data_IF_252934604840
#
_entry.id   IF_252934604840
#
_cell.length_a   1.000
_cell.length_b   1.000
_cell.length_c   1.000
_cell.angle_alpha   90.00
_cell.angle_beta   90.00
_cell.angle_gamma   90.00
#
_symmetry.space_group_name_H-M   'P 1'
#
loop_
_entity.id
_entity.type
_entity.pdbx_description
1 polymer ?
#
# COMPACT_ATOMS: atom_id res chain seq x y z
N UNK A 1 -4.34 6.75 5.94
CA UNK A 1 -3.52 5.10 6.03
C UNK A 1 -2.86 4.33 4.86
N UNK A 2 -1.60 4.69 4.71
CA UNK A 2 -0.32 4.37 3.75
C UNK A 2 0.32 2.94 4.65
N UNK A 3 0.33 2.30 3.80
CA UNK A 3 1.58 1.35 3.61
C UNK A 3 2.68 1.48 2.56
N UNK A 4 3.79 1.39 2.97
CA UNK A 4 5.02 1.75 1.74
C UNK A 4 5.37 0.20 2.01
N UNK A 5 6.10 -0.44 0.92
CA UNK A 5 6.94 -1.29 0.58
C UNK A 5 7.58 -1.05 -0.44
N UNK A 6 9.33 -1.50 -0.51
CA UNK A 6 10.18 -1.13 -1.40
C UNK A 6 11.03 -2.22 -1.60
N UNK A 7 11.46 -2.54 -2.97
CA UNK A 7 11.88 -3.76 -4.12
C UNK A 7 13.39 -3.13 -4.20
N UNK A 8 14.25 -2.41 -3.14
CA UNK A 8 15.14 -2.34 -3.84
C UNK A 8 16.63 -3.16 -4.37
N UNK A 9 16.91 -2.73 -5.37
CA UNK A 9 17.68 -3.28 -6.62
C UNK A 9 18.97 -4.16 -5.74
N UNK A 10 19.57 -3.14 -5.05
CA UNK A 10 21.00 -3.56 -4.25
C UNK A 10 20.81 -4.93 -3.04
N UNK A 11 19.75 -5.19 -2.74
CA UNK A 11 19.68 -5.97 -1.53
C UNK A 11 18.86 -7.97 -2.57
N UNK A 12 18.79 -7.83 -3.78
CA UNK A 12 18.10 -9.14 -4.55
C UNK A 12 18.67 -9.31 -5.82
N UNK A 13 20.08 -8.93 -6.08
CA UNK A 13 20.40 -8.71 -7.58
C UNK A 13 19.84 -9.23 -8.70
N UNK A 14 18.92 -8.71 -8.41
CA UNK A 14 17.71 -7.98 -9.67
C UNK A 14 17.99 -7.10 -10.38
N UNK A 15 17.47 -6.96 -11.52
CA UNK A 15 17.10 -5.70 -13.04
C UNK A 15 16.31 -4.93 -12.39
N UNK A 16 16.21 -3.98 -12.96
CA UNK A 16 14.44 -2.83 -12.83
C UNK A 16 13.23 -4.26 -12.78
N UNK A 17 13.57 -4.55 -13.77
CA UNK A 17 12.21 -5.10 -15.07
C UNK A 17 11.52 -6.06 -13.72
N UNK A 18 12.83 -7.13 -13.41
CA UNK A 18 12.12 -7.81 -12.32
C UNK A 18 12.19 -7.72 -10.98
N UNK A 19 12.45 -6.56 -10.42
CA UNK A 19 12.18 -5.79 -9.35
C UNK A 19 10.63 -5.13 -9.24
N UNK A 20 10.50 -4.71 -10.59
CA UNK A 20 8.95 -4.66 -10.88
C UNK A 20 7.68 -5.23 -10.98
N UNK A 21 8.18 -6.30 -11.71
CA UNK A 21 7.34 -7.46 -11.96
C UNK A 21 7.07 -8.28 -10.38
N UNK A 22 7.94 -8.07 -9.34
CA UNK A 22 8.15 -9.11 -8.16
C UNK A 22 6.91 -7.78 -7.26
N UNK A 23 7.27 -6.65 -7.65
CA UNK A 23 6.02 -5.74 -6.87
C UNK A 23 4.49 -5.53 -7.38
N UNK A 24 4.61 -5.75 -8.89
CA UNK A 24 2.93 -5.58 -9.85
C UNK A 24 2.71 -7.03 -9.09
N UNK A 25 3.22 -7.93 -8.79
CA UNK A 25 2.32 -9.74 -8.32
C UNK A 25 2.29 -9.36 -7.02
N UNK A 26 3.23 -9.26 -5.83
CA UNK A 26 2.56 -8.80 -4.59
C UNK A 26 1.13 -7.81 -4.58
N UNK A 27 1.68 -6.87 -5.22
CA UNK A 27 0.48 -5.60 -5.39
C UNK A 27 -0.60 -6.51 -5.79
N UNK A 28 -0.70 -7.23 -6.31
CA UNK A 28 -2.27 -8.07 -7.13
C UNK A 28 -2.39 -9.00 -6.35
N UNK A 29 -0.85 -9.80 -5.25
CA UNK A 29 -1.86 -10.83 -4.21
C UNK A 29 -2.65 -9.89 -3.09
N UNK A 30 -1.96 -8.90 -3.14
CA UNK A 30 -2.13 -8.09 -2.08
C UNK A 30 -3.70 -7.80 -2.24
N UNK A 31 -4.11 -7.33 -3.23
CA UNK A 31 -5.45 -6.65 -3.83
C UNK A 31 -6.48 -7.73 -3.78
N UNK A 32 -6.13 -8.98 -3.92
CA UNK A 32 -6.93 -10.58 -4.01
C UNK A 32 -7.40 -10.58 -2.42
N UNK A 33 -6.35 -10.40 -1.63
CA UNK A 33 -6.58 -11.23 -0.23
C UNK A 33 -7.37 -9.73 0.56
N UNK A 34 -7.08 -8.75 0.08
CA UNK A 34 -8.02 -7.72 0.53
C UNK A 34 -9.45 -7.68 0.39
N UNK A 35 -9.43 -8.04 -1.31
CA UNK A 35 -11.09 -7.96 -1.63
C UNK A 35 -11.86 -9.04 -0.88
N UNK A 36 -11.05 -10.29 -0.56
CA UNK A 36 -11.83 -11.41 -0.11
C UNK A 36 -12.33 -10.72 1.85
N UNK A 37 -12.06 -9.81 2.34
CA UNK A 37 -11.51 -9.08 3.62
C UNK A 37 -12.87 -7.96 4.09
N UNK A 38 -13.92 -9.36 4.41
CA UNK A 38 -15.63 -8.81 4.40
C UNK A 38 -15.62 -8.56 5.95
N UNK A 39 -15.68 -7.33 6.57
CA UNK A 39 -15.72 -7.03 8.10
C UNK A 39 -17.35 -7.31 8.33
N UNK A 40 -17.65 -8.28 9.40
CA UNK A 40 -19.09 -8.92 9.69
C UNK A 40 -18.88 -8.76 10.86
N UNK A 41 -20.07 -8.39 11.58
CA UNK A 41 -20.87 -7.73 12.81
C UNK A 41 -20.20 -6.47 13.34
N UNK A 42 -20.27 -5.49 12.66
CA UNK A 42 -20.38 -3.86 13.00
C UNK A 42 -21.60 -3.98 13.81
N UNK A 43 -21.08 -3.94 15.57
CA UNK A 43 -22.40 -4.19 16.42
C UNK A 43 -22.74 -2.82 16.49
N UNK A 44 -24.34 -3.29 16.50
CA UNK A 44 -25.06 -1.83 17.28
C UNK A 44 -23.90 -0.87 18.26
N UNK A 45 -23.54 0.36 18.30
CA UNK A 45 -22.56 1.15 19.02
C UNK A 45 -21.27 1.20 18.59
N UNK A 46 -20.68 0.53 18.24
CA UNK A 46 -19.20 0.07 17.40
C UNK A 46 -19.45 1.95 16.25
N UNK A 47 -18.61 2.84 17.24
CA UNK A 47 -17.87 4.27 16.68
C UNK A 47 -17.72 4.01 15.10
N UNK A 48 -17.56 2.64 14.00
CA UNK A 48 -17.06 2.85 13.35
C UNK A 48 -18.79 2.84 12.34
N UNK A 49 -20.10 2.65 12.51
CA UNK A 49 -21.29 2.60 11.89
C UNK A 49 -21.43 4.43 11.60
N UNK A 50 -21.23 5.27 12.25
CA UNK A 50 -21.50 6.25 11.53
C UNK A 50 -20.23 7.06 10.23
N UNK A 51 -19.12 6.07 10.01
CA UNK A 51 -18.24 6.33 9.01
C UNK A 51 -18.82 5.68 8.20
N UNK A 52 -19.43 4.58 7.81
CA UNK A 52 -20.31 4.40 6.83
C UNK A 52 -21.92 4.34 6.06
N UNK A 53 -21.92 4.92 4.95
CA UNK A 53 -23.09 4.60 4.31
C UNK A 53 -23.43 3.43 3.94
N UNK A 54 -24.95 3.24 4.31
CA UNK A 54 -25.77 1.95 3.62
C UNK A 54 -25.68 1.06 2.65
N UNK A 55 -25.34 2.57 1.98
CA UNK A 55 -25.27 2.04 0.27
C UNK A 55 -23.41 1.47 -0.03
N UNK A 56 -22.58 1.75 1.19
CA UNK A 56 -21.20 1.04 0.85
C UNK A 56 -21.59 0.10 1.43
N UNK A 57 -22.53 -0.83 2.25
CA UNK A 57 -22.62 -2.21 3.00
C UNK A 57 -22.56 -3.43 2.03
N UNK A 58 -21.99 -4.13 1.79
CA UNK A 58 -22.05 -5.54 0.83
C UNK A 58 -23.01 -6.66 1.72
N UNK A 59 -24.01 -7.41 0.88
CA UNK A 59 -24.37 -8.57 1.73
C UNK A 59 -23.31 -9.88 1.54
N UNK A 60 -22.83 -9.80 2.67
CA UNK A 60 -22.09 -11.11 2.85
C UNK A 60 -22.52 -12.68 2.23
N UNK A 61 -21.64 -13.27 2.02
CA UNK A 61 -22.56 -14.59 1.54
C UNK A 61 -23.27 -15.42 3.09
N UNK A 62 -23.10 -15.12 3.95
CA UNK A 62 -24.01 -15.86 5.05
C UNK A 62 -25.51 -14.98 4.85
N UNK A 63 -25.88 -13.82 4.54
CA UNK A 63 -26.51 -12.50 3.99
C UNK A 63 -26.47 -11.67 5.04
N UNK A 64 -25.60 -11.63 5.89
CA UNK A 64 -25.22 -10.12 6.75
C UNK A 64 -24.59 -9.14 6.02
N UNK A 65 -25.01 -7.72 6.31
CA UNK A 65 -24.77 -6.58 5.73
C UNK A 65 -23.03 -6.51 6.30
N UNK A 66 -22.38 -6.48 5.46
CA UNK A 66 -20.42 -6.40 6.08
C UNK A 66 -20.03 -5.16 5.07
N UNK A 67 -19.06 -4.84 5.65
CA UNK A 67 -18.25 -3.48 4.86
C UNK A 67 -17.07 -4.35 3.92
N UNK A 68 -16.19 -4.30 2.93
CA UNK A 68 -15.56 -4.73 2.21
C UNK A 68 -14.44 -3.86 2.50
N UNK A 69 -13.75 -4.34 2.70
CA UNK A 69 -12.39 -3.49 2.76
C UNK A 69 -11.62 -3.41 1.31
N UNK A 70 -11.00 -2.44 0.88
CA UNK A 70 -10.60 -2.15 -0.75
C UNK A 70 -9.47 -1.79 -0.44
N UNK A 71 -8.13 -1.55 -1.43
CA UNK A 71 -6.99 -1.02 -1.38
C UNK A 71 -6.81 -0.20 -2.13
N UNK A 72 -5.75 0.83 -2.55
CA UNK A 72 -5.45 1.33 -3.68
C UNK A 72 -3.94 1.18 -3.44
N UNK A 73 -3.41 0.73 -4.93
CA UNK A 73 -2.18 0.90 -4.94
C UNK A 73 -1.06 1.59 -6.22
N UNK A 74 -0.44 2.26 -5.77
CA UNK A 74 0.41 2.95 -6.52
C UNK A 74 1.94 2.12 -6.69
N UNK A 75 2.47 2.60 -8.12
CA UNK A 75 3.54 1.76 -8.06
C UNK A 75 4.18 2.89 -8.96
N UNK A 76 5.63 3.11 -8.41
CA UNK A 76 6.95 3.74 -9.16
C UNK A 76 8.26 2.86 -9.17
N UNK A 77 9.16 3.64 -9.56
CA UNK A 77 10.35 2.54 -9.93
C UNK A 77 11.56 4.68 -10.29
N UNK A 78 12.39 4.23 -9.20
CA UNK A 78 13.65 5.43 -9.54
C UNK A 78 14.74 5.39 -8.39
N UNK A 79 14.74 6.74 -8.38
CA UNK A 79 16.29 6.87 -7.15
C UNK A 79 15.15 7.17 -5.85
N UNK A 80 15.32 6.60 -4.90
CA UNK A 80 15.12 7.07 -3.84
C UNK A 80 16.50 7.18 -2.53
N UNK A 81 16.14 8.05 -1.76
CA UNK A 81 16.94 8.42 -0.64
C UNK A 81 16.42 7.74 0.42
N UNK A 82 17.10 7.93 1.64
CA UNK A 82 16.69 7.20 3.01
C UNK A 82 17.44 7.89 4.32
N UNK A 83 16.53 8.68 4.62
CA UNK A 83 17.69 9.62 5.70
C UNK A 83 17.36 9.00 7.04
N UNK A 84 18.07 9.32 7.99
CA UNK A 84 18.21 8.71 9.18
C UNK A 84 18.16 10.09 9.78
N UNK A 85 16.92 9.64 10.52
CA UNK A 85 16.79 11.16 11.32
C UNK A 85 16.81 10.76 12.88
N UNK A 86 17.34 10.10 13.42
CA UNK A 86 17.72 9.46 14.96
C UNK A 86 17.43 8.23 15.64
N UNK A 87 18.47 7.78 16.64
CA UNK A 87 17.77 6.65 17.31
C UNK A 87 18.37 6.00 17.71
N UNK A 88 20.41 5.70 17.29
CA UNK A 88 21.36 5.06 18.30
C UNK A 88 22.58 6.20 19.14
N UNK A 89 22.52 7.14 19.12
CA UNK A 89 23.64 8.35 19.16
C UNK A 89 23.13 9.64 19.59
N UNK A 90 21.71 10.13 19.80
CA UNK A 90 21.04 11.38 20.16
C UNK A 90 21.04 11.56 21.46
N UNK A 91 21.34 10.43 22.78
CA UNK A 91 20.77 10.47 23.65
C UNK A 91 19.65 10.57 24.58
N UNK A 92 18.53 10.28 23.69
CA UNK A 92 17.49 10.79 23.63
C UNK A 92 15.90 9.69 23.90
N UNK A 93 16.34 8.68 23.19
CA UNK A 93 15.78 7.35 23.03
C UNK A 93 16.71 6.03 22.19
N UNK A 94 17.35 5.41 22.89
CA UNK A 94 18.26 4.55 22.45
C UNK A 94 18.30 3.88 21.43
N UNK A 95 16.75 3.19 21.53
CA UNK A 95 15.88 2.16 20.97
C UNK A 95 15.19 2.53 19.66
N UNK A 96 15.24 4.03 19.26
CA UNK A 96 14.23 4.54 18.59
C UNK A 96 14.84 4.91 16.91
N UNK A 97 14.55 3.90 16.16
CA UNK A 97 15.60 4.04 14.62
C UNK A 97 14.30 5.00 13.66
N UNK A 98 14.53 6.17 13.32
CA UNK A 98 13.93 6.87 12.76
C UNK A 98 14.12 7.00 11.79
N UNK A 99 13.67 6.95 10.36
CA UNK A 99 13.89 6.80 8.82
C UNK A 99 12.68 7.39 8.38
N UNK A 100 12.99 8.16 7.76
CA UNK A 100 12.20 9.10 6.37
C UNK A 100 12.60 8.29 4.46
N UNK A 101 11.88 7.83 3.48
CA UNK A 101 12.15 7.69 2.60
C UNK A 101 11.79 9.27 1.69
N UNK A 102 12.90 9.24 0.58
CA UNK A 102 12.83 11.03 0.07
C UNK A 102 12.74 10.51 -1.67
N UNK A 103 12.53 10.93 -2.80
CA UNK A 103 12.68 10.82 -3.65
C UNK A 103 11.54 10.61 -4.57
N UNK A 104 11.84 11.06 -5.83
CA UNK A 104 10.57 11.19 -6.96
C UNK A 104 9.79 10.12 -7.06
N UNK A 105 10.60 8.91 -7.32
CA UNK A 105 9.83 7.33 -7.00
C UNK A 105 8.86 6.93 -5.97
N UNK A 106 9.01 7.85 -5.04
CA UNK A 106 7.89 7.61 -3.69
C UNK A 106 6.94 8.37 -3.84
N UNK A 107 6.66 9.79 -4.04
CA UNK A 107 6.18 10.80 -4.90
C UNK A 107 5.38 10.41 -5.99
N UNK A 108 5.41 9.61 -7.03
CA UNK A 108 5.33 9.08 -8.08
C UNK A 108 4.12 8.04 -7.80
N UNK A 109 4.65 7.34 -6.69
CA UNK A 109 3.66 6.43 -6.35
C UNK A 109 2.85 6.93 -5.47
N UNK A 110 2.48 7.62 -4.98
CA UNK A 110 1.52 7.99 -3.83
C UNK A 110 0.55 8.91 -5.02
N UNK A 111 1.30 9.10 -5.75
CA UNK A 111 0.25 10.29 -7.02
C UNK A 111 -0.44 9.03 -7.92
N UNK A 112 0.10 7.96 -8.11
CA UNK A 112 -0.20 6.87 -9.01
C UNK A 112 -1.78 6.38 -7.75
N UNK A 113 -1.45 6.24 -6.74
CA UNK A 113 -2.10 5.59 -5.59
C UNK A 113 -3.39 6.64 -5.52
N UNK A 114 -3.25 7.99 -5.21
CA UNK A 114 -4.15 8.78 -5.40
C UNK A 114 -5.51 9.17 -6.61
N UNK A 115 -4.73 8.75 -7.74
CA UNK A 115 -5.56 8.54 -9.32
C UNK A 115 -6.53 7.19 -8.97
N UNK A 116 -5.69 6.00 -7.77
CA UNK A 116 -6.19 4.70 -8.01
C UNK A 116 -7.96 4.49 -7.91
N UNK A 117 -8.85 4.38 -8.25
CA UNK A 117 -10.25 3.88 -7.92
C UNK A 117 -9.45 2.24 -6.50
N UNK A 118 -10.57 1.91 -5.56
CA UNK A 118 -10.49 1.35 -4.56
C UNK A 118 -10.10 0.04 -5.86
N UNK A 119 -9.65 -1.13 -5.33
CA UNK A 119 -8.80 -2.39 -5.96
C UNK A 119 -8.28 -2.24 -6.97
N UNK A 120 -8.11 -0.81 -7.88
CA UNK A 120 -7.23 -0.85 -8.65
C UNK A 120 -5.19 -0.51 -8.21
N UNK A 121 -4.70 -1.09 -9.51
CA UNK A 121 -3.13 -1.10 -9.35
C UNK A 121 -2.74 0.13 -10.26
N UNK A 122 -2.39 1.37 -9.70
CA UNK A 122 -1.57 2.18 -11.11
C UNK A 122 -0.25 2.43 -11.25
N UNK A 123 0.68 1.98 -12.29
CA UNK A 123 1.93 2.46 -12.17
C UNK A 123 2.49 3.46 -12.86
N UNK A 124 3.45 3.84 -12.73
CA UNK A 124 4.28 5.00 -13.78
C UNK A 124 4.42 4.63 -15.46
N UNK A 125 4.51 5.18 -16.18
CA UNK A 125 5.01 5.01 -17.59
C UNK A 125 5.95 4.13 -17.47
N UNK A 126 7.04 4.64 -16.91
CA UNK A 126 8.28 4.42 -16.54
C UNK A 126 8.27 2.78 -15.84
N UNK A 127 7.54 2.38 -15.38
CA UNK A 127 7.30 0.94 -15.10
C UNK A 127 6.70 -0.24 -15.43
N UNK A 128 5.25 1.18 -16.80
CA UNK A 128 4.54 0.19 -17.13
C UNK A 128 5.31 -0.07 -18.85
N UNK A 129 6.35 0.52 -19.00
CA UNK A 129 7.32 0.17 -20.03
C UNK A 129 8.50 -1.02 -19.52
N UNK A 130 8.46 -1.43 -18.66
CA UNK A 130 9.42 -2.55 -18.49
C UNK A 130 8.02 -3.73 -18.90
N UNK A 131 9.20 -4.53 -19.27
CA UNK A 131 8.52 -5.80 -20.45
C UNK A 131 8.31 -6.67 -19.53
N UNK A 132 6.40 -6.30 -19.11
CA UNK A 132 6.07 -7.28 -18.45
C UNK A 132 5.73 -8.62 -19.09
#
# INVERSE_FOLDING_TARGET
DAMVALWPLSLYHRDKEQSAQAAIQAAFECSQSAGGFEMINIHKGSALRQYFKEEELVTSVNGEKAIKLQIKIGISHGNMRILHLGGNNDNIVPERFEYIGLGKALTDAFECENHCDPSDIVVTDEVYDFKC
#
